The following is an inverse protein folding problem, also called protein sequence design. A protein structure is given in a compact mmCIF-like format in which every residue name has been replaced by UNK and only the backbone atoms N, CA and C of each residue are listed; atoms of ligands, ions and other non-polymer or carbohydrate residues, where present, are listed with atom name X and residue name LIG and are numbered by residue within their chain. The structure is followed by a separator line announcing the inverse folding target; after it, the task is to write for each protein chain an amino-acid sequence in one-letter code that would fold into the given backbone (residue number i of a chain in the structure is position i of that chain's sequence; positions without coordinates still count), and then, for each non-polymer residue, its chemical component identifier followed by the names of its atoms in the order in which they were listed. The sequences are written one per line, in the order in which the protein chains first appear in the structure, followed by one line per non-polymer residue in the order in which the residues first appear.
data_IF_772557284682
#
_entry.id   IF_772557284682
#
_cell.length_a   1.000
_cell.length_b   1.000
_cell.length_c   1.000
_cell.angle_alpha   90.00
_cell.angle_beta   90.00
_cell.angle_gamma   90.00
#
_symmetry.space_group_name_H-M   'P 1'
#
loop_
_entity.id
_entity.type
_entity.pdbx_description
1 polymer ?
#
# COMPACT_ATOMS: atom_id res chain seq x y z
N UNK A 1 -24.87 28.53 25.70
CA UNK A 1 -23.49 29.47 26.58
C UNK A 1 -23.18 29.54 25.00
N UNK A 2 -22.23 31.18 24.93
CA UNK A 2 -21.10 31.48 23.88
C UNK A 2 -20.33 30.80 23.84
N UNK A 3 -19.96 30.40 22.52
CA UNK A 3 -18.88 29.53 22.10
C UNK A 3 -19.18 28.18 22.18
N UNK A 4 -20.74 27.81 22.26
CA UNK A 4 -21.23 26.36 22.70
C UNK A 4 -21.11 25.82 21.39
N UNK A 5 -20.74 24.74 20.54
CA UNK A 5 -21.31 23.98 19.59
C UNK A 5 -21.87 23.13 19.58
N UNK A 6 -22.58 22.88 18.76
CA UNK A 6 -24.11 21.68 18.82
C UNK A 6 -24.39 21.18 17.22
N UNK A 7 -24.75 20.18 18.04
CA UNK A 7 -25.01 19.52 16.24
C UNK A 7 -26.68 20.08 16.07
N UNK A 8 -26.89 20.32 14.46
CA UNK A 8 -28.27 20.85 14.12
C UNK A 8 -28.49 20.22 12.50
N UNK A 9 -29.73 19.24 12.94
CA UNK A 9 -30.42 18.89 11.55
C UNK A 9 -30.80 19.66 10.69
N UNK A 10 -30.76 20.97 10.84
CA UNK A 10 -31.37 22.00 9.89
C UNK A 10 -30.46 22.38 8.89
N UNK A 11 -31.47 23.14 7.63
CA UNK A 11 -30.58 23.35 6.62
C UNK A 11 -29.89 25.19 6.53
N UNK A 12 -30.46 25.36 7.74
CA UNK A 12 -29.72 27.23 8.10
C UNK A 12 -29.42 27.06 9.69
N UNK A 13 -28.88 28.36 9.72
CA UNK A 13 -28.32 28.60 11.34
C UNK A 13 -29.20 29.00 11.75
N UNK A 14 -29.69 28.76 13.20
CA UNK A 14 -30.66 29.75 13.96
C UNK A 14 -30.24 31.40 14.47
N UNK A 15 -30.92 32.18 14.49
CA UNK A 15 -30.70 33.26 14.75
C UNK A 15 -29.83 33.56 16.24
N UNK A 16 -28.13 34.07 16.06
CA UNK A 16 -27.44 33.78 16.96
C UNK A 16 -26.56 32.87 16.97
N UNK A 17 -26.41 32.13 15.89
CA UNK A 17 -25.40 31.04 15.51
C UNK A 17 -25.38 30.99 14.07
N UNK A 18 -23.88 30.55 14.26
CA UNK A 18 -23.43 30.35 12.43
C UNK A 18 -23.12 28.53 12.43
N UNK A 19 -22.89 28.26 11.28
CA UNK A 19 -22.54 26.94 10.86
C UNK A 19 -20.74 27.09 11.05
N UNK A 20 -19.92 25.81 11.17
CA UNK A 20 -19.02 25.67 12.05
C UNK A 20 -18.08 25.17 10.35
N UNK A 21 -17.97 26.40 9.51
CA UNK A 21 -17.52 25.74 8.20
C UNK A 21 -16.11 26.62 7.93
N UNK A 22 -15.88 27.31 9.05
CA UNK A 22 -14.06 27.59 9.11
C UNK A 22 -14.19 29.62 8.54
N UNK A 23 -15.75 29.82 8.82
CA UNK A 23 -15.73 31.20 7.99
C UNK A 23 -15.16 32.25 9.09
N UNK A 24 -14.37 33.61 8.18
CA UNK A 24 -13.79 34.52 9.06
C UNK A 24 -15.29 35.86 9.88
N UNK A 25 -14.90 35.63 10.77
CA UNK A 25 -15.76 37.13 11.53
C UNK A 25 -14.94 38.32 11.71
N UNK A 26 -15.84 39.56 11.87
CA UNK A 26 -14.87 40.43 12.20
C UNK A 26 -15.05 40.99 13.85
N UNK A 27 -13.88 40.72 14.06
CA UNK A 27 -13.73 41.27 16.10
C UNK A 27 -14.45 42.11 16.39
N UNK A 28 -14.81 43.20 15.94
CA UNK A 28 -15.27 44.51 16.28
C UNK A 28 -17.17 43.77 16.63
N UNK A 29 -17.68 42.99 16.09
CA UNK A 29 -19.03 42.56 15.88
C UNK A 29 -18.68 41.78 16.69
N UNK A 30 -17.86 40.90 16.93
CA UNK A 30 -17.99 39.85 17.90
C UNK A 30 -16.80 39.15 19.09
N UNK A 31 -16.79 40.57 19.83
CA UNK A 31 -15.53 40.44 20.44
C UNK A 31 -15.67 39.93 21.77
N UNK A 32 -16.93 39.54 22.12
CA UNK A 32 -16.87 38.24 23.55
C UNK A 32 -16.35 37.08 23.01
N UNK A 33 -17.44 36.58 21.73
CA UNK A 33 -16.46 34.81 21.36
C UNK A 33 -15.16 35.32 20.92
N UNK A 34 -14.61 36.29 20.46
CA UNK A 34 -13.14 36.35 20.46
C UNK A 34 -12.37 35.92 21.34
N UNK A 35 -13.03 36.97 22.55
CA UNK A 35 -12.13 36.99 23.85
C UNK A 35 -12.15 35.07 24.16
N UNK A 36 -12.71 34.52 24.07
CA UNK A 36 -12.85 32.74 24.32
C UNK A 36 -12.49 32.00 23.31
N UNK A 37 -12.45 32.25 21.78
CA UNK A 37 -11.68 31.14 20.93
C UNK A 37 -10.23 31.80 20.75
N UNK A 38 -10.03 32.96 20.37
CA UNK A 38 -8.70 33.75 19.54
C UNK A 38 -9.20 33.44 18.14
N UNK A 39 -7.34 33.04 18.01
CA UNK A 39 -6.74 32.88 16.49
C UNK A 39 -6.85 30.96 16.41
N UNK A 40 -7.26 30.41 17.48
CA UNK A 40 -7.28 29.04 17.22
C UNK A 40 -7.44 28.02 16.48
N UNK A 41 -8.44 28.76 15.18
CA UNK A 41 -8.89 28.45 14.40
C UNK A 41 -8.89 29.04 12.86
N UNK A 42 -8.12 30.33 13.26
CA UNK A 42 -8.15 31.41 11.65
C UNK A 42 -8.01 32.69 12.61
N UNK A 43 -7.99 32.90 11.32
CA UNK A 43 -8.02 34.68 10.89
C UNK A 43 -6.45 35.41 11.60
N UNK A 44 -6.11 36.76 11.16
CA UNK A 44 -5.36 37.48 11.56
C UNK A 44 -5.53 38.24 13.20
N UNK A 45 -5.92 37.88 13.76
CA UNK A 45 -6.22 38.12 15.39
C UNK A 45 -6.31 39.68 15.40
N UNK A 46 -6.33 40.71 14.58
CA UNK A 46 -6.70 42.38 14.47
C UNK A 46 -7.90 42.78 13.99
N UNK A 47 -8.08 42.12 12.81
CA UNK A 47 -9.93 42.14 12.70
C UNK A 47 -10.29 41.33 11.93
N UNK A 48 -10.06 40.14 12.12
CA UNK A 48 -10.87 38.90 11.77
C UNK A 48 -10.29 37.62 12.84
N UNK A 49 -11.15 36.82 12.98
CA UNK A 49 -10.90 35.48 13.60
C UNK A 49 -12.02 34.47 13.05
N UNK A 50 -11.65 33.25 12.77
CA UNK A 50 -12.14 32.29 12.37
C UNK A 50 -12.84 31.55 12.85
N UNK A 51 -13.77 30.88 12.60
CA UNK A 51 -14.48 30.00 13.33
C UNK A 51 -14.10 28.15 12.85
N UNK A 52 -14.36 27.28 14.02
CA UNK A 52 -14.35 26.31 13.48
C UNK A 52 -14.71 25.57 12.41
N UNK A 53 -13.81 24.89 11.24
CA UNK A 53 -14.54 24.12 10.25
C UNK A 53 -14.55 22.45 10.54
N UNK A 54 -15.44 22.30 10.24
CA UNK A 54 -16.23 20.97 10.71
C UNK A 54 -16.63 20.25 9.75
N UNK A 55 -16.64 20.46 8.25
CA UNK A 55 -17.00 19.95 7.70
C UNK A 55 -16.43 18.92 7.10
N UNK A 56 -16.73 17.47 7.22
CA UNK A 56 -15.74 16.14 6.84
C UNK A 56 -15.34 15.90 7.65
N UNK A 57 -15.40 16.23 9.02
CA UNK A 57 -14.89 16.07 10.41
C UNK A 57 -15.56 15.53 11.54
N UNK A 58 -14.96 14.53 12.13
CA UNK A 58 -15.52 14.51 13.44
C UNK A 58 -14.60 15.26 14.44
N UNK A 59 -15.46 15.85 15.56
CA UNK A 59 -14.61 16.35 16.76
C UNK A 59 -14.46 15.24 17.46
N UNK A 60 -13.37 15.49 18.25
CA UNK A 60 -12.29 15.21 19.33
C UNK A 60 -12.08 15.99 20.38
N UNK A 61 -11.77 15.40 21.51
CA UNK A 61 -11.36 16.20 22.71
C UNK A 61 -9.61 16.77 22.60
N UNK A 62 -9.27 17.89 22.61
CA UNK A 62 -8.11 18.20 22.72
C UNK A 62 -7.65 17.86 24.34
N UNK A 63 -6.12 17.54 24.07
CA UNK A 63 -5.11 16.69 24.62
C UNK A 63 -4.84 15.72 24.81
N UNK A 64 -4.09 14.80 25.87
CA UNK A 64 -3.03 13.70 25.78
C UNK A 64 -3.70 12.60 26.52
N UNK A 65 -4.88 11.55 25.66
CA UNK A 65 -5.64 10.48 26.47
C UNK A 65 -3.91 8.90 27.03
N UNK A 66 -4.66 8.34 27.64
CA UNK A 66 -3.17 7.16 28.33
C UNK A 66 -3.49 6.12 27.15
N UNK A 67 -1.78 6.67 26.58
CA UNK A 67 -1.29 5.69 25.11
C UNK A 67 -2.42 6.34 24.15
N UNK A 68 -2.66 7.55 23.81
CA UNK A 68 -3.25 8.15 22.62
C UNK A 68 -2.44 9.14 22.28
N UNK A 69 -2.34 9.55 21.21
CA UNK A 69 -1.69 11.10 20.81
C UNK A 69 -2.34 12.19 21.70
N UNK A 70 -1.30 13.34 21.95
CA UNK A 70 -1.69 14.50 21.67
C UNK A 70 -2.25 15.27 20.62
N UNK A 71 -3.09 15.69 21.11
CA UNK A 71 -3.99 16.62 20.15
C UNK A 71 -4.27 17.64 20.90
N UNK A 72 -3.70 19.14 20.20
CA UNK A 72 -3.87 20.38 20.58
C UNK A 72 -5.23 20.94 20.03
N UNK A 73 -5.82 22.03 20.87
CA UNK A 73 -6.92 22.73 20.19
C UNK A 73 -6.82 23.15 18.77
N UNK A 74 -8.08 23.11 17.87
CA UNK A 74 -7.46 23.51 16.68
C UNK A 74 -6.59 22.49 15.40
N UNK A 75 -6.09 21.86 16.24
CA UNK A 75 -5.22 20.81 15.19
C UNK A 75 -6.47 20.53 14.21
N UNK A 76 -5.99 19.93 13.15
CA UNK A 76 -6.45 18.83 11.97
C UNK A 76 -5.62 17.68 11.89
N UNK A 77 -6.51 16.24 11.73
CA UNK A 77 -5.51 15.43 11.26
C UNK A 77 -6.57 14.57 10.34
N UNK A 78 -6.03 13.37 9.99
CA UNK A 78 -6.83 12.19 9.31
C UNK A 78 -6.86 12.63 8.04
N UNK A 79 -7.31 11.40 7.48
CA UNK A 79 -7.25 11.36 6.06
C UNK A 79 -8.91 10.81 5.72
N UNK A 80 -9.40 11.24 4.45
CA UNK A 80 -10.92 10.80 3.92
C UNK A 80 -10.38 9.31 3.14
N UNK A 81 -9.35 9.64 2.42
CA UNK A 81 -9.11 8.79 1.33
C UNK A 81 -7.46 8.26 1.22
N UNK A 82 -6.99 7.03 1.70
CA UNK A 82 -5.71 6.59 1.89
C UNK A 82 -5.19 5.38 0.61
N UNK A 83 -3.37 5.37 0.38
CA UNK A 83 -2.81 4.87 -1.06
C UNK A 83 -1.71 4.39 0.13
N UNK A 84 -2.49 3.02 0.26
CA UNK A 84 -0.79 2.31 1.00
C UNK A 84 -0.10 2.25 0.66
N UNK A 85 1.67 2.90 0.91
CA UNK A 85 2.41 2.74 0.57
C UNK A 85 3.36 1.33 1.45
N UNK A 86 4.49 1.19 0.77
CA UNK A 86 5.16 -0.11 0.81
C UNK A 86 5.15 -0.54 2.39
N UNK A 87 5.89 0.41 2.91
CA UNK A 87 6.10 0.33 4.44
C UNK A 87 4.98 0.07 5.51
N UNK A 88 3.60 0.17 4.55
CA UNK A 88 2.49 0.17 5.81
C UNK A 88 1.76 -1.39 5.55
N UNK A 89 2.75 -2.13 4.59
CA UNK A 89 1.60 -3.34 4.53
C UNK A 89 2.88 -4.15 5.22
N UNK A 90 2.29 -4.94 6.08
CA UNK A 90 3.24 -6.02 6.92
C UNK A 90 4.02 -7.01 5.90
N UNK A 91 5.05 -7.54 6.36
CA UNK A 91 6.13 -8.50 5.79
C UNK A 91 5.48 -9.34 5.24
N UNK A 92 5.52 -9.87 4.02
CA UNK A 92 4.84 -11.42 3.58
C UNK A 92 5.65 -11.52 2.56
N UNK A 93 5.21 -13.13 2.36
CA UNK A 93 6.20 -13.64 1.36
C UNK A 93 4.84 -14.61 0.33
N UNK A 94 5.96 -14.73 -0.88
CA UNK A 94 4.70 -15.20 -1.76
C UNK A 94 5.63 -17.35 -1.68
N UNK A 95 4.74 -18.08 -1.47
CA UNK A 95 5.55 -18.93 -2.07
C UNK A 95 5.05 -19.79 -3.17
N UNK A 96 6.03 -19.56 -3.91
CA UNK A 96 6.06 -20.36 -5.10
C UNK A 96 5.80 -21.55 -5.81
N UNK A 97 5.63 -22.47 -5.45
CA UNK A 97 5.19 -23.94 -6.33
C UNK A 97 6.27 -23.74 -7.33
N UNK A 98 7.08 -24.78 -7.79
CA UNK A 98 7.64 -25.12 -9.50
C UNK A 98 7.08 -26.12 -9.63
N UNK A 99 5.65 -26.31 -9.83
CA UNK A 99 4.61 -27.24 -11.00
C UNK A 99 5.17 -28.02 -12.19
N UNK A 100 7.09 -27.05 -12.36
CA UNK A 100 7.21 -27.49 -13.87
C UNK A 100 9.11 -27.60 -14.19
N UNK A 101 9.32 -27.46 -13.06
CA UNK A 101 11.06 -28.21 -13.39
C UNK A 101 10.82 -29.30 -12.92
N UNK A 102 10.71 -30.00 -14.79
CA UNK A 102 11.43 -31.23 -14.73
C UNK A 102 12.65 -30.38 -14.66
N UNK A 103 13.41 -31.35 -13.75
CA UNK A 103 15.33 -31.59 -14.25
C UNK A 103 15.11 -31.90 -15.02
N UNK A 104 15.67 -31.28 -16.11
CA UNK A 104 16.25 -31.51 -17.63
C UNK A 104 17.79 -32.35 -17.67
N UNK A 105 17.72 -33.61 -17.21
CA UNK A 105 18.97 -33.91 -17.29
C UNK A 105 19.24 -34.24 -18.75
N UNK A 106 20.48 -34.41 -19.08
CA UNK A 106 21.15 -34.93 -20.17
C UNK A 106 21.42 -36.32 -20.27
N UNK A 107 20.63 -36.97 -20.76
CA UNK A 107 20.68 -38.64 -21.08
C UNK A 107 22.66 -38.45 -21.25
N UNK A 108 23.52 -39.17 -20.62
CA UNK A 108 24.83 -39.98 -21.77
C UNK A 108 24.69 -41.46 -21.63
N UNK A 109 24.80 -41.99 -22.53
CA UNK A 109 24.84 -43.32 -22.38
C UNK A 109 26.47 -44.04 -22.34
N UNK A 110 26.32 -45.04 -21.93
CA UNK A 110 27.52 -45.88 -21.62
C UNK A 110 28.15 -46.94 -22.72
N UNK A 111 26.79 -46.95 -23.32
CA UNK A 111 27.17 -47.84 -24.73
C UNK A 111 28.36 -47.09 -25.57
N UNK A 112 28.89 -48.09 -26.47
CA UNK A 112 29.89 -47.53 -27.39
C UNK A 112 28.90 -46.97 -28.55
N UNK A 113 29.97 -45.83 -28.75
CA UNK A 113 28.93 -44.96 -30.15
C UNK A 113 28.87 -45.57 -31.24
N UNK A 114 28.19 -44.78 -32.21
CA UNK A 114 27.70 -45.89 -32.96
C UNK A 114 27.66 -44.95 -34.55
N UNK A 115 27.55 -43.49 -34.26
CA UNK A 115 27.03 -42.57 -34.99
C UNK A 115 28.25 -41.30 -34.86
N UNK A 116 28.57 -40.89 -35.86
CA UNK A 116 29.30 -39.85 -35.73
C UNK A 116 28.79 -38.12 -36.11
N UNK A 117 27.51 -38.64 -36.47
CA UNK A 117 26.24 -37.27 -36.51
C UNK A 117 25.63 -37.70 -35.61
N UNK A 118 24.85 -36.61 -34.87
CA UNK A 118 23.24 -36.90 -34.01
C UNK A 118 22.10 -37.45 -34.81
N UNK A 119 21.45 -38.34 -34.70
CA UNK A 119 20.28 -38.88 -35.21
C UNK A 119 19.42 -37.98 -34.16
N UNK A 120 17.77 -38.04 -34.71
CA UNK A 120 16.52 -38.27 -33.80
C UNK A 120 16.67 -38.91 -32.88
N UNK A 121 16.75 -38.58 -31.62
CA UNK A 121 16.53 -39.89 -30.04
C UNK A 121 18.31 -40.51 -30.10
N UNK A 122 19.08 -40.14 -30.79
CA UNK A 122 20.32 -40.39 -29.99
C UNK A 122 20.60 -39.32 -28.72
N UNK A 123 21.90 -40.10 -27.90
CA UNK A 123 22.27 -39.51 -26.62
C UNK A 123 24.16 -39.18 -26.90
N UNK A 124 25.21 -38.72 -26.29
CA UNK A 124 25.89 -38.32 -26.28
C UNK A 124 26.47 -39.81 -25.59
N UNK A 125 27.70 -40.28 -25.94
CA UNK A 125 27.71 -41.76 -25.78
C UNK A 125 29.18 -41.56 -26.15
N UNK A 126 30.14 -43.20 -25.40
CA UNK A 126 31.55 -43.13 -25.31
C UNK A 126 32.03 -43.05 -26.37
N UNK A 127 33.01 -42.35 -27.11
CA UNK A 127 33.73 -42.12 -27.73
C UNK A 127 34.23 -43.02 -28.48
N UNK A 128 34.23 -42.95 -29.36
CA UNK A 128 35.07 -44.53 -30.47
C UNK A 128 36.16 -43.79 -31.65
N UNK A 129 36.92 -44.26 -31.43
CA UNK A 129 38.06 -43.76 -32.19
C UNK A 129 37.96 -45.50 -33.33
N UNK A 130 38.87 -45.34 -34.64
CA UNK A 130 38.58 -46.28 -35.47
C UNK A 130 39.57 -47.14 -34.99
N UNK A 131 40.37 -48.03 -35.44
CA UNK A 131 41.08 -48.74 -36.00
C UNK A 131 41.85 -48.54 -36.88
N UNK A 132 42.98 -47.76 -37.38
CA UNK A 132 43.35 -48.15 -38.56
C UNK A 132 43.91 -46.65 -39.11
N UNK A 133 45.38 -46.55 -40.54
CA UNK A 133 45.49 -45.68 -40.93
C UNK A 133 44.28 -45.15 -41.82
N UNK A 134 43.37 -44.09 -41.62
CA UNK A 134 42.75 -43.42 -41.67
C UNK A 134 42.25 -42.15 -41.44
N UNK A 135 41.90 -41.16 -41.45
CA UNK A 135 40.76 -39.58 -40.50
C UNK A 135 39.39 -40.70 -40.45
N UNK A 136 39.21 -41.94 -39.56
CA UNK A 136 37.89 -42.41 -39.04
C UNK A 136 37.23 -40.79 -38.26
N UNK A 137 35.97 -40.59 -38.80
CA UNK A 137 35.15 -39.71 -37.61
C UNK A 137 35.15 -40.32 -36.67
N UNK A 138 35.35 -39.78 -34.88
CA UNK A 138 34.86 -40.33 -34.18
C UNK A 138 33.52 -40.57 -33.74
N UNK A 139 33.35 -41.26 -33.40
CA UNK A 139 31.46 -41.79 -33.12
C UNK A 139 31.54 -41.20 -32.12
N UNK A 140 30.34 -40.64 -31.42
CA UNK A 140 30.17 -39.99 -30.56
C UNK A 140 28.52 -39.79 -29.85
N UNK A 141 27.89 -40.29 -30.61
CA UNK A 141 26.00 -40.71 -30.51
C UNK A 141 25.79 -41.84 -30.65
N UNK A 142 24.89 -41.93 -29.81
CA UNK A 142 23.89 -43.84 -30.12
C UNK A 142 22.61 -43.67 -29.50
N UNK A 143 21.64 -44.77 -29.69
CA UNK A 143 20.81 -44.67 -29.04
C UNK A 143 20.71 -44.73 -27.69
N UNK A 144 19.95 -44.04 -27.00
CA UNK A 144 20.17 -44.64 -25.22
C UNK A 144 19.39 -46.15 -25.06
N UNK A 145 20.45 -47.24 -24.05
CA UNK A 145 19.84 -48.55 -23.68
C UNK A 145 19.88 -48.20 -22.35
N UNK A 146 18.41 -49.07 -22.19
CA UNK A 146 17.80 -49.13 -20.81
C UNK A 146 19.11 -49.83 -19.52
N UNK A 147 19.03 -49.14 -18.61
CA UNK A 147 20.23 -49.45 -17.66
C UNK A 147 22.06 -49.19 -18.40
N UNK A 148 21.96 -48.51 -19.26
CA UNK A 148 23.38 -48.18 -19.58
C UNK A 148 23.55 -46.55 -19.95
N UNK A 149 22.30 -45.84 -19.29
CA UNK A 149 22.66 -44.23 -19.69
C UNK A 149 22.86 -43.90 -18.15
N UNK A 150 23.52 -42.84 -17.88
CA UNK A 150 23.70 -42.17 -16.62
C UNK A 150 23.45 -40.96 -16.60
N UNK A 151 22.60 -40.00 -15.75
CA UNK A 151 21.95 -38.56 -15.57
C UNK A 151 23.53 -38.43 -15.50
N UNK A 152 23.55 -37.01 -16.96
CA UNK A 152 24.55 -36.17 -16.82
C UNK A 152 24.25 -34.75 -15.63
N UNK A 153 24.88 -34.22 -15.91
CA UNK A 153 25.09 -32.92 -15.20
C UNK A 153 23.49 -32.47 -15.18
N UNK A 154 22.55 -31.90 -14.41
CA UNK A 154 21.33 -31.26 -14.18
C UNK A 154 21.74 -29.83 -14.83
N UNK A 155 20.81 -29.55 -16.32
CA UNK A 155 20.53 -28.00 -16.58
C UNK A 155 19.37 -27.67 -15.71
N UNK A 156 19.68 -27.24 -14.56
CA UNK A 156 18.89 -26.79 -13.82
C UNK A 156 18.38 -25.21 -14.46
N UNK A 157 16.91 -25.32 -15.34
CA UNK A 157 16.31 -23.93 -16.19
C UNK A 157 15.91 -23.34 -14.84
N UNK A 158 16.98 -22.53 -14.40
CA UNK A 158 16.14 -21.71 -13.82
C UNK A 158 15.30 -20.91 -14.55
N UNK A 159 13.88 -21.10 -14.79
CA UNK A 159 12.88 -20.54 -15.70
C UNK A 159 12.99 -19.46 -14.61
N UNK A 160 13.39 -18.24 -15.10
CA UNK A 160 13.54 -17.13 -14.18
C UNK A 160 12.08 -16.48 -13.53
N UNK A 161 10.88 -17.20 -12.62
CA UNK A 161 9.97 -17.23 -11.82
C UNK A 161 10.12 -15.67 -11.82
N UNK A 162 9.72 -14.70 -12.36
CA UNK A 162 9.14 -13.41 -11.81
C UNK A 162 7.97 -12.85 -11.66
N UNK A 163 8.21 -13.11 -9.98
CA UNK A 163 6.89 -12.11 -9.52
C UNK A 163 6.70 -11.28 -9.70
N UNK A 164 5.42 -10.56 -10.35
CA UNK A 164 4.82 -9.91 -11.34
C UNK A 164 4.23 -8.90 -9.94
N UNK A 165 4.12 -7.65 -9.99
CA UNK A 165 3.75 -6.73 -8.72
C UNK A 165 1.78 -7.15 -9.01
N UNK A 166 1.49 -7.54 -7.95
CA UNK A 166 0.19 -7.71 -7.60
C UNK A 166 -0.45 -6.59 -6.83
N UNK A 167 -1.36 -5.91 -7.35
CA UNK A 167 -1.51 -4.50 -6.84
C UNK A 167 -1.88 -3.38 -7.41
N UNK A 168 -3.05 -2.46 -7.46
CA UNK A 168 -3.16 -1.07 -7.98
C UNK A 168 -2.20 0.03 -7.40
N UNK A 169 -2.03 -0.13 -6.37
CA UNK A 169 -1.91 1.29 -5.72
C UNK A 169 -2.58 2.40 -5.55
N UNK A 170 -4.02 1.68 -5.95
CA UNK A 170 -4.70 2.77 -5.78
C UNK A 170 -5.18 3.10 -4.47
N UNK A 171 -5.84 4.62 -4.08
CA UNK A 171 -6.33 4.85 -3.16
C UNK A 171 -7.88 4.49 -3.02
N UNK A 172 -7.89 3.78 -1.60
CA UNK A 172 -9.21 3.27 -1.13
C UNK A 172 -9.57 4.52 0.12
N UNK A 173 -11.26 5.07 -0.25
CA UNK A 173 -11.59 5.37 1.06
C UNK A 173 -11.45 4.62 2.16
N UNK A 174 -11.38 5.43 3.12
CA UNK A 174 -11.49 5.01 4.54
C UNK A 174 -12.37 5.38 5.34
N UNK A 175 -13.16 6.44 5.38
CA UNK A 175 -14.33 6.86 5.83
C UNK A 175 -15.08 5.87 6.14
N UNK A 176 -15.79 5.91 7.67
CA UNK A 176 -16.89 5.22 7.96
C UNK A 176 -18.42 5.35 7.65
N UNK A 177 -19.17 4.54 7.57
CA UNK A 177 -20.22 4.97 6.97
C UNK A 177 -20.98 6.31 8.11
N UNK A 178 -21.31 7.30 7.46
CA UNK A 178 -21.60 8.32 8.40
C UNK A 178 -22.98 9.13 7.53
N UNK A 179 -23.53 9.99 8.61
CA UNK A 179 -24.77 10.53 8.28
C UNK A 179 -24.44 12.45 8.22
N UNK A 180 -24.24 12.74 7.16
CA UNK A 180 -23.93 13.98 7.15
C UNK A 180 -24.99 15.11 8.08
N UNK A 181 -24.37 15.72 8.86
CA UNK A 181 -25.76 16.76 9.90
C UNK A 181 -24.56 18.05 10.19
N UNK A 182 -24.95 19.39 10.40
CA UNK A 182 -24.70 20.36 10.79
C UNK A 182 -24.05 20.61 11.98
N UNK A 183 -22.93 21.12 12.01
CA UNK A 183 -22.20 21.72 12.95
C UNK A 183 -23.06 23.12 13.67
N UNK A 184 -23.30 23.82 14.18
CA UNK A 184 -23.38 25.37 14.87
C UNK A 184 -22.72 25.30 15.88
N UNK A 185 -21.99 27.08 15.94
CA UNK A 185 -21.85 27.53 16.87
C UNK A 185 -22.45 28.84 17.49
N UNK A 186 -22.98 28.98 18.67
CA UNK A 186 -22.94 30.12 19.73
C UNK A 186 -22.69 31.26 19.31
N UNK A 187 -22.92 32.37 18.57
CA UNK A 187 -22.21 33.98 18.36
C UNK A 187 -22.87 34.75 19.61
N UNK A 188 -24.00 34.26 20.23
CA UNK A 188 -24.80 35.45 21.68
C UNK A 188 -25.20 34.19 22.38
N UNK A 189 -25.02 34.76 23.56
CA UNK A 189 -25.47 34.21 24.92
C UNK A 189 -24.31 34.48 25.93
N UNK A 190 -24.93 33.93 27.35
CA UNK A 190 -24.20 34.06 28.66
C UNK A 190 -22.35 33.68 28.46
N UNK A 191 -21.57 34.73 28.88
CA UNK A 191 -19.97 34.35 28.64
C UNK A 191 -19.97 33.18 29.64
N UNK A 192 -18.89 31.98 29.50
CA UNK A 192 -18.19 30.86 30.67
C UNK A 192 -17.75 31.76 31.19
N UNK A 193 -17.76 31.40 32.45
CA UNK A 193 -16.90 31.92 33.63
C UNK A 193 -15.56 30.59 33.63
N UNK A 194 -14.38 31.34 33.80
CA UNK A 194 -13.21 30.41 34.17
C UNK A 194 -13.28 30.38 35.87
N UNK A 195 -13.74 29.33 36.33
CA UNK A 195 -13.38 28.56 37.61
C UNK A 195 -11.43 28.47 37.65
#
# INVERSE_FOLDING_TARGET
MLGEVKIFAGNFAPRGWAFCDGQLLAISSNQALFSIIGTIYGGDGRTTFGLPDLRGRVAISAGRGPGLSDRRLGSRSGEEVHALTNIEMPSHNHLTTNNGATDQHVLLSTTKAVNNTPQTGDVPAAAQFGAGLGATPVKAFGPPTVGKTVNGQTLSSNAGLTILNNGGSQPHNIMQPCLTINYIIALQGVFPSRN
#
